data_IF_010297400562
#
_entry.id   IF_010297400562
#
_cell.length_a   1.000
_cell.length_b   1.000
_cell.length_c   1.000
_cell.angle_alpha   90.00
_cell.angle_beta   90.00
_cell.angle_gamma   90.00
#
_symmetry.space_group_name_H-M   'P 1'
#
loop_
_entity.id
_entity.type
_entity.pdbx_description
1 polymer ?
#
# COMPACT_ATOMS: atom_id res chain seq x y z
N UNK A 1 51.17 -9.50 49.88
CA UNK A 1 50.46 -8.59 48.13
C UNK A 1 49.77 -9.22 47.70
N UNK A 2 48.20 -9.16 48.01
CA UNK A 2 47.39 -10.37 47.74
C UNK A 2 46.69 -10.60 46.18
N UNK A 3 46.21 -11.37 45.66
CA UNK A 3 46.05 -11.77 44.48
C UNK A 3 44.22 -12.10 45.26
N UNK A 4 43.39 -11.46 44.22
CA UNK A 4 42.16 -11.76 44.50
C UNK A 4 41.90 -12.79 43.23
N UNK A 5 40.75 -13.53 42.98
CA UNK A 5 40.56 -14.60 41.99
C UNK A 5 38.88 -14.05 41.73
N UNK A 6 39.08 -13.42 40.35
CA UNK A 6 37.29 -13.52 40.11
C UNK A 6 37.02 -14.57 40.04
N UNK A 7 35.66 -15.38 40.46
CA UNK A 7 34.87 -15.79 39.86
C UNK A 7 33.61 -15.39 39.11
N UNK A 8 33.49 -15.83 37.52
CA UNK A 8 32.78 -15.46 37.00
C UNK A 8 31.06 -16.02 37.41
N UNK A 9 30.36 -15.52 38.18
CA UNK A 9 28.93 -16.09 38.21
C UNK A 9 27.83 -15.69 36.92
N UNK A 10 27.76 -16.63 36.49
CA UNK A 10 26.79 -15.99 34.48
C UNK A 10 25.36 -16.30 35.52
N UNK A 11 24.39 -14.79 34.88
CA UNK A 11 22.97 -14.58 35.43
C UNK A 11 22.05 -15.31 34.78
N UNK A 12 22.02 -16.82 35.67
CA UNK A 12 20.74 -17.74 34.46
C UNK A 12 19.30 -17.13 35.36
N UNK A 13 18.92 -15.97 35.87
CA UNK A 13 17.96 -15.72 36.17
C UNK A 13 17.19 -14.47 35.27
N UNK A 14 17.95 -14.10 34.33
CA UNK A 14 16.94 -13.12 33.20
C UNK A 14 16.46 -13.74 32.15
N UNK A 15 16.52 -15.07 31.99
CA UNK A 15 15.83 -15.69 30.47
C UNK A 15 14.40 -15.95 30.85
N UNK A 16 13.23 -15.41 31.73
CA UNK A 16 12.02 -15.87 32.08
C UNK A 16 11.40 -14.70 31.18
N UNK A 17 11.63 -13.70 31.03
CA UNK A 17 10.70 -12.70 30.12
C UNK A 17 10.56 -13.17 28.70
N UNK A 18 12.03 -13.41 28.34
CA UNK A 18 12.24 -13.59 27.32
C UNK A 18 11.24 -15.16 26.78
N UNK A 19 11.65 -15.92 27.76
CA UNK A 19 10.75 -17.44 26.98
C UNK A 19 9.63 -17.21 27.47
N UNK A 20 8.93 -16.27 28.14
CA UNK A 20 7.28 -15.75 27.75
C UNK A 20 6.72 -15.03 27.12
N UNK A 21 7.82 -14.14 26.66
CA UNK A 21 7.85 -13.48 24.93
C UNK A 21 7.31 -14.25 23.64
N UNK A 22 8.30 -15.80 23.83
CA UNK A 22 8.45 -16.62 22.95
C UNK A 22 7.30 -17.62 22.90
N UNK A 23 6.40 -17.40 24.53
CA UNK A 23 5.40 -18.09 24.40
C UNK A 23 3.99 -17.59 23.75
N UNK A 24 4.08 -16.23 23.58
CA UNK A 24 2.83 -15.83 23.34
C UNK A 24 2.84 -15.86 21.78
N UNK A 25 4.14 -15.87 21.23
CA UNK A 25 4.08 -16.09 19.46
C UNK A 25 3.19 -17.14 19.25
N UNK A 26 3.47 -18.28 20.15
CA UNK A 26 3.08 -19.66 19.80
C UNK A 26 1.28 -19.75 19.40
N UNK A 27 0.64 -18.46 20.26
CA UNK A 27 -0.65 -18.50 20.19
C UNK A 27 -1.12 -18.20 18.50
N UNK A 28 -0.49 -17.61 17.81
CA UNK A 28 -0.62 -17.27 16.33
C UNK A 28 -0.63 -18.76 15.49
N UNK A 29 -0.03 -19.81 16.11
CA UNK A 29 -0.41 -21.58 15.66
C UNK A 29 -1.82 -21.72 16.06
N UNK A 30 -2.35 -21.91 14.87
CA UNK A 30 -3.61 -22.56 15.10
C UNK A 30 -3.41 -23.79 14.79
N UNK A 31 -4.42 -24.84 16.31
CA UNK A 31 -4.07 -25.64 16.45
C UNK A 31 -4.56 -26.79 16.07
N UNK A 32 -5.79 -26.60 15.10
CA UNK A 32 -6.70 -27.48 14.57
C UNK A 32 -5.68 -28.18 13.45
N UNK A 33 -5.92 -29.75 13.83
CA UNK A 33 -5.37 -30.44 12.99
C UNK A 33 -6.04 -31.12 11.81
N UNK A 34 -5.86 -31.46 10.57
CA UNK A 34 -6.63 -31.56 9.19
C UNK A 34 -6.59 -30.49 8.48
N UNK A 35 -5.85 -29.74 8.40
CA UNK A 35 -5.40 -28.59 7.13
C UNK A 35 -5.27 -29.73 5.87
N UNK A 36 -6.09 -29.30 4.71
CA UNK A 36 -6.15 -29.48 3.62
C UNK A 36 -4.32 -30.24 3.52
N UNK A 37 -4.08 -31.13 2.51
CA UNK A 37 -2.38 -31.10 1.97
C UNK A 37 -2.44 -30.19 1.02
N UNK A 38 -0.83 -29.29 1.35
CA UNK A 38 -0.73 -28.21 0.81
C UNK A 38 0.00 -29.38 -0.84
N UNK A 39 0.02 -30.55 -1.06
CA UNK A 39 -0.39 -30.88 -2.03
C UNK A 39 -0.51 -30.22 -3.50
N UNK A 40 -0.26 -30.13 -4.66
CA UNK A 40 -0.93 -29.55 -5.86
C UNK A 40 -2.08 -30.30 -5.97
N UNK A 41 -3.29 -29.93 -5.97
CA UNK A 41 -4.64 -30.89 -6.29
C UNK A 41 -4.77 -31.05 -7.41
N UNK A 42 -5.46 -32.34 -7.66
CA UNK A 42 -5.34 -33.13 -8.94
C UNK A 42 -5.92 -31.63 -10.04
N UNK A 43 -6.92 -30.56 -10.18
CA UNK A 43 -7.09 -29.95 -10.66
C UNK A 43 -6.28 -28.83 -11.25
N UNK A 44 -5.06 -28.47 -9.93
CA UNK A 44 -4.61 -27.72 -9.96
C UNK A 44 -3.27 -28.20 -11.22
N UNK A 45 -2.84 -29.65 -11.30
CA UNK A 45 -2.28 -29.94 -12.14
C UNK A 45 -2.40 -30.30 -13.45
N UNK A 46 -3.91 -30.08 -13.95
CA UNK A 46 -4.44 -29.98 -15.17
C UNK A 46 -3.90 -28.19 -15.91
N UNK A 47 -3.82 -27.60 -14.94
CA UNK A 47 -4.00 -26.17 -15.17
C UNK A 47 -1.76 -25.79 -15.62
N UNK A 48 -1.22 -27.09 -14.59
CA UNK A 48 0.02 -26.96 -15.46
C UNK A 48 0.61 -27.21 -15.87
N UNK A 49 -0.48 -28.66 -16.52
CA UNK A 49 -0.48 -28.95 -17.93
C UNK A 49 -0.89 -28.71 -19.13
N UNK A 50 -1.51 -27.00 -18.99
CA UNK A 50 -2.27 -27.01 -19.62
C UNK A 50 -1.25 -26.09 -20.87
N UNK A 51 -1.54 -25.89 -22.33
CA UNK A 51 -0.55 -24.69 -22.72
C UNK A 51 -1.20 -23.64 -22.34
N UNK A 52 0.11 -22.61 -22.11
CA UNK A 52 -0.09 -21.19 -21.73
C UNK A 52 -1.18 -20.40 -22.29
N UNK A 53 -2.70 -20.19 -21.03
CA UNK A 53 -3.50 -20.13 -21.31
C UNK A 53 -3.17 -18.83 -22.25
N UNK A 54 -4.03 -18.14 -23.36
CA UNK A 54 -3.81 -16.99 -24.06
C UNK A 54 -3.69 -15.62 -23.42
N UNK A 55 -2.74 -14.77 -23.06
CA UNK A 55 -2.87 -13.97 -22.07
C UNK A 55 -4.15 -13.25 -21.96
N UNK A 56 -4.37 -13.30 -20.84
CA UNK A 56 -5.37 -12.46 -19.81
C UNK A 56 -5.63 -10.99 -20.38
N UNK A 57 -6.71 -10.92 -21.41
CA UNK A 57 -6.57 -9.16 -21.62
C UNK A 57 -6.18 -8.60 -20.68
N UNK A 58 -4.73 -7.96 -20.81
CA UNK A 58 -4.59 -7.16 -20.29
C UNK A 58 -5.78 -6.13 -19.23
N UNK A 59 -5.57 -6.08 -17.87
CA UNK A 59 -6.96 -5.91 -16.73
C UNK A 59 -6.61 -4.26 -16.61
N UNK A 60 -7.49 -3.64 -17.78
CA UNK A 60 -7.40 -2.36 -18.24
C UNK A 60 -6.17 -1.67 -18.74
N UNK A 61 -5.41 -0.73 -18.95
CA UNK A 61 -4.58 0.04 -19.77
C UNK A 61 -4.19 0.31 -18.29
N UNK A 62 -2.68 -0.78 -18.12
CA UNK A 62 -1.63 -0.28 -17.19
C UNK A 62 -1.32 1.56 -17.46
N UNK A 63 -1.58 1.85 -16.70
CA UNK A 63 -1.93 3.62 -16.63
C UNK A 63 -0.28 3.90 -17.53
N UNK A 64 -0.90 4.97 -18.43
CA UNK A 64 0.28 4.66 -19.56
C UNK A 64 1.35 5.99 -18.75
N UNK A 65 2.22 5.56 -18.38
CA UNK A 65 3.34 6.11 -17.61
C UNK A 65 2.86 7.90 -18.43
N UNK A 66 2.61 9.23 -17.41
CA UNK A 66 2.25 9.87 -18.04
C UNK A 66 3.78 10.56 -18.64
N UNK A 67 3.48 11.28 -19.65
CA UNK A 67 5.16 11.76 -20.28
C UNK A 67 5.75 12.60 -19.16
N UNK A 68 6.71 12.72 -19.20
CA UNK A 68 7.98 13.49 -18.44
C UNK A 68 7.50 15.06 -18.49
N UNK A 69 7.09 15.90 -17.33
CA UNK A 69 6.68 17.03 -17.48
C UNK A 69 7.29 18.06 -18.11
N UNK A 70 7.31 19.31 -18.24
CA UNK A 70 8.51 20.59 -18.73
C UNK A 70 8.99 20.87 -17.87
N UNK A 71 7.74 21.08 -16.69
CA UNK A 71 7.87 22.21 -15.41
C UNK A 71 7.51 21.57 -14.29
N UNK A 72 8.19 21.84 -13.12
CA UNK A 72 7.31 21.55 -11.79
C UNK A 72 5.89 22.07 -11.57
N UNK A 73 5.47 22.78 -12.13
CA UNK A 73 4.28 23.31 -12.47
C UNK A 73 3.46 22.57 -12.60
N UNK A 74 3.40 21.89 -13.89
CA UNK A 74 3.21 20.78 -14.48
C UNK A 74 2.46 19.34 -13.96
N UNK A 75 3.61 19.40 -13.36
CA UNK A 75 3.59 17.94 -12.15
C UNK A 75 2.41 18.08 -11.24
N UNK A 76 2.61 19.39 -10.40
CA UNK A 76 1.55 19.84 -9.28
C UNK A 76 0.18 19.88 -9.90
N UNK A 77 0.05 20.66 -11.43
CA UNK A 77 -1.15 20.72 -11.90
C UNK A 77 -2.37 19.62 -12.06
N UNK A 78 -0.92 18.50 -12.47
CA UNK A 78 -1.67 17.25 -12.77
C UNK A 78 -2.10 16.40 -11.70
N UNK A 79 -1.52 16.40 -10.66
CA UNK A 79 -1.53 16.49 -9.28
C UNK A 79 -3.04 16.92 -8.66
N UNK A 80 -3.03 18.24 -8.97
CA UNK A 80 -4.28 18.51 -8.23
C UNK A 80 -5.58 18.06 -9.82
N UNK A 81 -5.56 17.59 -10.59
CA UNK A 81 -6.59 17.73 -11.24
C UNK A 81 -6.87 16.12 -11.10
N UNK A 82 -5.89 15.19 -10.98
CA UNK A 82 -5.95 14.14 -10.23
C UNK A 82 -6.71 13.62 -9.22
N UNK A 83 -6.46 14.50 -7.84
CA UNK A 83 -7.47 14.87 -7.03
C UNK A 83 -8.92 15.32 -7.41
N UNK A 84 -8.98 16.15 -7.99
CA UNK A 84 -9.88 16.94 -8.06
C UNK A 84 -10.92 15.48 -8.91
N UNK A 85 -10.34 14.32 -9.81
CA UNK A 85 -11.23 13.49 -10.55
C UNK A 85 -11.94 12.53 -9.05
N UNK A 86 -10.56 12.58 -8.60
CA UNK A 86 -10.84 11.21 -7.34
C UNK A 86 -11.90 11.85 -6.21
N UNK A 87 -12.37 13.00 -5.91
CA UNK A 87 -13.06 13.70 -5.23
C UNK A 87 -14.41 13.41 -6.11
N UNK A 88 -14.52 13.91 -7.44
CA UNK A 88 -15.52 13.66 -8.30
C UNK A 88 -15.96 12.25 -8.21
N UNK A 89 -15.51 11.28 -8.56
CA UNK A 89 -15.43 9.84 -8.46
C UNK A 89 -16.11 9.49 -6.77
N UNK A 90 -15.66 10.11 -5.49
CA UNK A 90 -16.34 9.71 -4.47
C UNK A 90 -17.27 9.89 -4.13
N UNK A 91 -17.61 11.42 -4.32
CA UNK A 91 -18.80 11.70 -4.14
C UNK A 91 -20.09 10.86 -4.83
N UNK A 92 -19.89 10.53 -6.26
CA UNK A 92 -20.76 9.72 -6.84
C UNK A 92 -20.59 8.54 -6.74
N UNK A 93 -19.84 8.01 -5.87
CA UNK A 93 -19.91 6.31 -5.55
C UNK A 93 -19.97 5.96 -3.87
N UNK A 94 -19.61 7.01 -2.93
CA UNK A 94 -20.39 7.25 -1.42
C UNK A 94 -22.00 6.18 -1.52
N UNK A 95 -23.01 6.41 -2.10
CA UNK A 95 -24.12 5.82 -1.65
C UNK A 95 -23.63 4.17 -1.84
N UNK A 96 -23.27 3.98 -3.12
CA UNK A 96 -23.08 2.25 -3.00
C UNK A 96 -21.80 1.68 -2.23
N UNK A 97 -21.19 2.42 -1.73
CA UNK A 97 -19.99 2.20 -0.88
C UNK A 97 -20.67 2.40 0.23
N UNK A 98 -21.66 3.31 0.58
CA UNK A 98 -22.51 2.67 2.14
C UNK A 98 -23.25 1.33 2.24
N UNK A 99 -23.69 1.69 1.29
CA UNK A 99 -24.80 0.42 1.02
C UNK A 99 -23.95 -0.72 1.09
N UNK A 100 -22.75 -1.02 0.08
CA UNK A 100 -22.25 -2.26 0.44
C UNK A 100 -21.58 -2.51 2.05
N UNK A 101 -21.58 -0.88 2.68
CA UNK A 101 -20.78 -1.47 3.71
C UNK A 101 -21.99 -2.47 4.96
N UNK A 102 -23.09 -2.36 4.78
CA UNK A 102 -23.95 -2.45 5.81
C UNK A 102 -24.80 -3.53 4.95
N UNK A 103 -24.36 -4.18 4.13
CA UNK A 103 -24.65 -5.84 3.45
C UNK A 103 -24.31 -6.79 3.69
N UNK A 104 -24.60 -7.73 3.91
CA UNK A 104 -24.57 -9.01 4.16
C UNK A 104 -23.29 -9.31 2.84
N UNK A 105 -21.90 -9.92 3.34
CA UNK A 105 -20.84 -10.51 2.70
C UNK A 105 -21.29 -11.02 1.54
N UNK A 106 -20.99 -10.97 0.28
CA UNK A 106 -20.99 -11.88 -0.78
C UNK A 106 -22.18 -11.57 -0.68
N UNK A 107 -23.09 -10.43 -0.81
CA UNK A 107 -24.53 -10.23 -1.53
C UNK A 107 -24.10 -9.14 -2.51
N UNK A 108 -25.06 -8.92 -3.64
CA UNK A 108 -24.90 -8.24 -4.63
C UNK A 108 -24.07 -7.00 -4.31
N UNK A 109 -25.17 -5.78 -3.10
CA UNK A 109 -24.85 -4.81 -2.35
C UNK A 109 -23.31 -4.84 -2.24
N UNK A 110 -23.19 -5.88 -1.66
CA UNK A 110 -21.57 -5.95 -1.21
C UNK A 110 -20.66 -5.71 -2.05
N UNK A 111 -20.88 -6.53 -3.23
CA UNK A 111 -20.00 -6.86 -4.40
C UNK A 111 -19.80 -5.28 -4.90
N UNK A 112 -21.25 -4.77 -5.03
CA UNK A 112 -20.95 -3.51 -5.70
C UNK A 112 -20.81 -2.51 -5.06
N UNK A 113 -20.69 -2.43 -3.57
CA UNK A 113 -19.61 -1.71 -2.35
C UNK A 113 -18.23 -1.17 -2.93
N UNK A 114 -17.74 -2.81 -2.82
CA UNK A 114 -16.42 -3.12 -2.94
C UNK A 114 -15.86 -2.82 -4.39
N UNK A 115 -16.11 -2.81 -5.55
CA UNK A 115 -16.27 -2.44 -6.71
C UNK A 115 -16.28 -0.68 -7.15
N UNK A 116 -17.41 -0.37 -6.45
CA UNK A 116 -17.10 1.02 -5.98
C UNK A 116 -16.00 2.15 -5.74
N UNK A 117 -15.72 1.65 -4.17
CA UNK A 117 -14.53 1.68 -3.43
C UNK A 117 -13.32 1.62 -4.01
N UNK A 118 -13.22 0.39 -4.68
CA UNK A 118 -11.46 -0.17 -5.71
C UNK A 118 -11.81 1.33 -6.69
N UNK A 119 -12.67 1.16 -7.66
CA UNK A 119 -12.31 2.42 -8.81
C UNK A 119 -12.19 3.38 -8.13
N UNK A 120 -12.94 3.95 -7.27
CA UNK A 120 -12.55 5.35 -6.09
C UNK A 120 -10.80 5.61 -5.79
N UNK A 121 -10.12 4.24 -5.56
CA UNK A 121 -9.14 4.27 -4.83
C UNK A 121 -8.18 4.49 -6.24
N UNK A 122 -8.50 3.68 -7.09
CA UNK A 122 -7.63 3.37 -7.86
C UNK A 122 -7.38 5.13 -8.90
N UNK A 123 -8.34 6.21 -8.72
CA UNK A 123 -8.23 7.32 -9.43
C UNK A 123 -6.95 7.98 -8.84
N UNK A 124 -6.34 7.47 -7.64
CA UNK A 124 -5.08 8.08 -6.67
C UNK A 124 -4.00 7.72 -7.25
N UNK A 125 -4.06 6.70 -8.42
CA UNK A 125 -2.52 6.58 -8.58
C UNK A 125 -1.42 7.71 -9.41
N UNK A 126 -2.46 8.75 -10.03
CA UNK A 126 -1.53 9.47 -10.66
C UNK A 126 -0.57 11.07 -9.74
N UNK A 127 -1.53 11.03 -8.33
CA UNK A 127 -1.06 11.67 -7.44
C UNK A 127 0.21 11.02 -6.86
N UNK A 128 0.15 10.19 -6.76
CA UNK A 128 1.45 8.79 -6.39
C UNK A 128 2.69 9.28 -7.52
N UNK A 129 2.04 8.73 -8.60
CA UNK A 129 2.91 9.11 -10.10
C UNK A 129 3.91 10.78 -9.90
N UNK A 130 3.19 11.58 -9.92
CA UNK A 130 3.37 12.93 -9.67
C UNK A 130 4.72 13.20 -8.15
N UNK A 131 4.39 12.68 -7.23
CA UNK A 131 5.42 12.50 -6.37
C UNK A 131 6.44 11.72 -7.09
N UNK A 132 6.40 10.81 -6.84
CA UNK A 132 7.74 9.77 -7.51
C UNK A 132 8.58 10.33 -8.95
N UNK A 133 8.24 11.36 -9.66
CA UNK A 133 8.59 12.52 -10.43
C UNK A 133 9.45 13.46 -9.90
N UNK A 134 8.26 14.46 -9.49
CA UNK A 134 9.21 15.01 -8.45
C UNK A 134 10.60 14.60 -7.64
N UNK A 135 10.21 13.62 -6.35
CA UNK A 135 11.88 12.77 -5.86
C UNK A 135 12.91 12.37 -7.01
N UNK A 136 12.59 11.51 -8.09
CA UNK A 136 13.77 11.87 -9.03
C UNK A 136 13.99 12.74 -9.75
N UNK A 137 13.28 14.18 -9.68
CA UNK A 137 14.02 15.57 -10.20
C UNK A 137 14.70 15.94 -9.34
N UNK A 138 13.93 15.73 -7.99
CA UNK A 138 15.08 16.30 -6.55
C UNK A 138 15.95 15.95 -6.28
N UNK A 139 16.27 14.49 -6.74
CA UNK A 139 17.72 13.51 -6.20
C UNK A 139 18.62 14.25 -7.91
N UNK A 140 18.22 14.79 -8.89
CA UNK A 140 18.83 14.79 -9.53
C UNK A 140 19.35 16.20 -9.73
N UNK A 141 18.78 17.19 -9.06
CA UNK A 141 18.82 18.47 -8.83
C UNK A 141 20.09 18.87 -8.18
N UNK A 142 20.07 17.53 -6.72
CA UNK A 142 21.03 17.71 -5.70
C UNK A 142 22.43 17.37 -6.09
N UNK A 143 22.19 15.43 -6.91
CA UNK A 143 23.46 15.36 -7.70
C UNK A 143 24.38 16.68 -8.18
N UNK A 144 23.70 17.03 -9.02
CA UNK A 144 23.88 18.44 -9.74
C UNK A 144 24.71 20.26 -9.15
N UNK A 145 24.39 19.47 -7.85
CA UNK A 145 24.61 20.76 -6.86
C UNK A 145 23.90 22.10 -6.67
N UNK A 146 22.71 21.59 -7.63
CA UNK A 146 21.49 22.91 -8.06
C UNK A 146 20.63 22.81 -6.47
N UNK A 147 20.83 23.84 -5.26
CA UNK A 147 20.37 23.66 -4.19
C UNK A 147 19.08 24.46 -4.15
N UNK A 148 18.80 25.30 -5.00
CA UNK A 148 17.62 25.96 -4.75
C UNK A 148 16.80 25.43 -5.91
N UNK A 149 17.45 24.71 -6.57
CA UNK A 149 15.79 23.81 -8.25
C UNK A 149 15.30 22.75 -6.83
N UNK A 150 16.28 22.24 -5.87
CA UNK A 150 16.19 21.04 -5.16
C UNK A 150 15.19 21.59 -4.13
N UNK A 151 15.24 22.68 -3.37
CA UNK A 151 14.47 23.19 -2.42
C UNK A 151 13.27 23.18 -3.41
N UNK A 152 12.86 23.79 -4.09
CA UNK A 152 11.71 24.18 -4.64
C UNK A 152 10.93 23.21 -5.38
N UNK A 153 11.74 22.08 -5.72
CA UNK A 153 11.32 20.94 -6.12
C UNK A 153 10.44 19.94 -4.51
N UNK A 154 11.40 20.25 -3.62
CA UNK A 154 10.69 19.64 -2.18
C UNK A 154 9.63 20.18 -1.54
N UNK A 155 9.43 21.93 -1.63
CA UNK A 155 8.24 22.63 -1.46
C UNK A 155 7.32 21.98 -2.59
N UNK A 156 7.08 21.63 -3.98
CA UNK A 156 5.93 20.76 -4.93
C UNK A 156 5.83 19.61 -4.02
N UNK A 157 6.44 18.77 -3.62
CA UNK A 157 6.75 17.47 -2.95
C UNK A 157 5.69 17.77 -2.03
N UNK A 158 6.16 18.47 -1.22
CA UNK A 158 4.59 18.63 0.36
C UNK A 158 3.35 18.83 -0.28
N UNK A 159 3.39 20.12 -1.23
CA UNK A 159 1.58 20.43 -1.79
C UNK A 159 1.15 18.70 -2.21
N UNK A 160 2.05 18.14 -3.00
CA UNK A 160 1.43 17.40 -3.70
C UNK A 160 0.88 15.91 -2.43
N UNK A 161 1.82 15.92 -1.67
CA UNK A 161 1.90 14.79 -0.59
C UNK A 161 0.67 15.47 0.38
N UNK A 162 0.11 16.52 0.42
CA UNK A 162 -1.20 16.81 1.30
C UNK A 162 -2.32 16.18 0.82
N UNK A 163 -2.16 16.14 -1.08
CA UNK A 163 -3.44 15.49 -1.26
C UNK A 163 -3.49 14.16 -1.47
N UNK A 164 -2.38 13.75 -1.53
CA UNK A 164 -2.13 11.74 -1.06
C UNK A 164 -2.85 11.91 0.45
N UNK A 165 -2.25 12.06 1.14
CA UNK A 165 -3.08 11.95 2.07
C UNK A 165 -3.90 12.64 2.44
N UNK A 166 -4.66 13.46 2.04
CA UNK A 166 -6.57 13.75 1.87
C UNK A 166 -6.99 12.61 1.58
N UNK A 167 -5.99 12.38 0.26
CA UNK A 167 -7.31 11.42 -0.48
C UNK A 167 -6.95 9.82 0.53
N UNK A 168 -5.92 9.29 1.06
CA UNK A 168 -6.04 8.70 2.15
C UNK A 168 -6.84 8.98 3.19
N UNK A 169 -7.31 10.04 4.02
CA UNK A 169 -8.07 10.18 5.29
C UNK A 169 -9.50 9.89 4.61
N UNK A 170 -9.61 10.67 3.17
CA UNK A 170 -11.09 10.59 3.19
C UNK A 170 -11.46 9.17 2.54
N UNK A 171 -10.98 8.12 1.81
CA UNK A 171 -10.95 6.54 1.62
C UNK A 171 -11.13 6.35 3.32
N UNK A 172 -10.25 5.90 3.87
CA UNK A 172 -10.04 5.48 5.45
C UNK A 172 -11.68 6.06 6.41
N UNK A 173 -12.02 7.26 6.10
CA UNK A 173 -13.64 7.38 6.71
C UNK A 173 -14.69 6.63 6.09
N UNK A 174 -14.33 5.95 5.02
CA UNK A 174 -15.39 5.15 4.57
C UNK A 174 -15.48 3.95 5.14
N UNK A 175 -14.45 3.52 5.52
CA UNK A 175 -14.69 1.97 6.02
C UNK A 175 -14.28 1.99 8.12
N UNK A 176 -14.21 3.38 8.07
CA UNK A 176 -14.38 3.25 10.18
C UNK A 176 -15.07 3.29 10.83
N UNK A 177 -16.60 2.98 9.91
CA UNK A 177 -17.92 3.14 10.97
C UNK A 177 -18.70 1.84 10.64
#
# INVERSE_FOLDING_TARGET
>A
MMIPRFAAALPVLSALPALAALSALASCADTRSGYPSLAPRPVERAVMQADPAPAAPVAGPAATPLPASADIAQIVARAQAADAAFRTALDKARPQIAAGRTAAEGSEAWVVGQQAYSDVESLRAPVGEALAELDRRREAATEAGRADEAAAIAEAGLQVQALDEAGRALLASLIAG
#
